data_IF_306082106029
#
_entry.id   IF_306082106029
#
_cell.length_a   1.000
_cell.length_b   1.000
_cell.length_c   1.000
_cell.angle_alpha   90.00
_cell.angle_beta   90.00
_cell.angle_gamma   90.00
#
_symmetry.space_group_name_H-M   'P 1'
#
loop_
_entity.id
_entity.type
_entity.pdbx_description
1 polymer ?
#
# COMPACT_ATOMS: atom_id res chain seq x y z
N UNK A 1 -5.49 -58.99 -48.56
CA UNK A 1 -6.57 -57.46 -47.96
C UNK A 1 -7.30 -57.14 -49.13
N UNK A 2 -8.46 -56.68 -49.00
CA UNK A 2 -9.43 -55.87 -49.76
C UNK A 2 -9.92 -54.85 -49.68
N UNK A 3 -9.71 -53.90 -50.91
CA UNK A 3 -9.86 -52.48 -50.58
C UNK A 3 -11.16 -52.08 -50.01
N UNK A 4 -12.31 -52.68 -49.31
CA UNK A 4 -13.46 -52.55 -48.96
C UNK A 4 -12.78 -52.39 -47.34
N UNK A 5 -11.55 -53.41 -46.88
CA UNK A 5 -10.97 -54.00 -45.52
C UNK A 5 -10.38 -52.41 -45.53
N UNK A 6 -9.36 -52.36 -46.35
CA UNK A 6 -8.38 -51.02 -46.05
C UNK A 6 -9.43 -49.68 -45.90
N UNK A 7 -10.48 -48.96 -46.46
CA UNK A 7 -11.36 -48.34 -46.34
C UNK A 7 -11.93 -48.38 -45.29
N UNK A 8 -12.23 -49.48 -44.51
CA UNK A 8 -12.69 -49.63 -43.23
C UNK A 8 -11.48 -49.27 -42.43
N UNK A 9 -10.36 -50.05 -42.40
CA UNK A 9 -9.27 -49.80 -41.73
C UNK A 9 -8.85 -47.81 -41.27
N UNK A 10 -8.86 -47.45 -42.63
CA UNK A 10 -8.46 -45.79 -42.71
C UNK A 10 -9.47 -44.98 -41.96
N UNK A 11 -11.10 -45.71 -42.00
CA UNK A 11 -12.03 -44.72 -41.85
C UNK A 11 -12.21 -44.30 -40.07
N UNK A 12 -11.71 -46.29 -39.55
CA UNK A 12 -11.33 -46.57 -37.77
C UNK A 12 -10.21 -45.61 -37.54
N UNK A 13 -8.98 -45.56 -38.10
CA UNK A 13 -7.99 -44.55 -37.89
C UNK A 13 -8.20 -42.67 -38.08
N UNK A 14 -9.01 -42.54 -38.63
CA UNK A 14 -9.65 -41.32 -38.80
C UNK A 14 -10.49 -41.04 -37.86
N UNK A 15 -11.41 -41.20 -37.39
CA UNK A 15 -12.56 -41.31 -36.59
C UNK A 15 -11.46 -41.36 -35.12
N UNK A 16 -10.90 -42.63 -34.76
CA UNK A 16 -9.74 -42.22 -33.56
C UNK A 16 -8.95 -41.18 -33.30
N UNK A 17 -8.24 -40.77 -34.75
CA UNK A 17 -7.52 -39.54 -34.58
C UNK A 17 -8.20 -38.28 -34.12
N UNK A 18 -9.58 -38.33 -34.74
CA UNK A 18 -10.47 -36.73 -34.46
C UNK A 18 -10.87 -37.05 -32.77
N UNK A 19 -11.01 -38.41 -32.31
CA UNK A 19 -11.59 -38.07 -31.04
C UNK A 19 -10.64 -37.88 -29.95
N UNK A 20 -9.41 -38.52 -30.50
CA UNK A 20 -8.04 -38.10 -29.87
C UNK A 20 -8.21 -36.54 -29.67
N UNK A 21 -7.82 -35.86 -30.91
CA UNK A 21 -7.89 -34.71 -31.21
C UNK A 21 -8.80 -33.76 -30.57
N UNK A 22 -10.03 -33.88 -30.01
CA UNK A 22 -11.28 -33.45 -29.64
C UNK A 22 -10.82 -33.73 -28.35
N UNK A 23 -10.41 -34.50 -27.77
CA UNK A 23 -10.28 -34.92 -26.21
C UNK A 23 -9.21 -33.96 -25.46
N UNK A 24 -8.31 -33.98 -26.36
CA UNK A 24 -6.90 -33.43 -26.23
C UNK A 24 -7.12 -31.61 -26.32
N UNK A 25 -8.01 -31.01 -27.58
CA UNK A 25 -8.08 -30.03 -27.55
C UNK A 25 -9.02 -29.49 -25.73
N UNK A 26 -10.19 -30.22 -25.71
CA UNK A 26 -10.89 -29.55 -24.61
C UNK A 26 -10.16 -30.07 -23.49
N UNK A 27 -9.01 -31.04 -23.40
CA UNK A 27 -8.31 -30.97 -21.64
C UNK A 27 -7.37 -29.70 -21.62
N UNK A 28 -6.69 -29.42 -23.33
CA UNK A 28 -5.67 -27.94 -23.30
C UNK A 28 -7.12 -27.02 -22.66
N UNK A 29 -7.66 -26.48 -24.00
CA UNK A 29 -8.98 -25.64 -23.47
C UNK A 29 -8.88 -25.22 -22.11
N UNK A 30 -9.42 -26.59 -20.73
CA UNK A 30 -9.95 -26.47 -19.66
C UNK A 30 -8.18 -25.63 -18.68
N UNK A 31 -7.20 -26.58 -19.40
CA UNK A 31 -5.95 -25.83 -18.39
C UNK A 31 -5.31 -24.57 -18.87
N UNK A 32 -6.07 -24.23 -20.07
CA UNK A 32 -5.78 -22.55 -20.16
C UNK A 32 -6.70 -21.94 -19.32
N UNK A 33 -8.10 -22.53 -19.55
CA UNK A 33 -9.16 -21.11 -18.52
C UNK A 33 -8.60 -21.90 -17.31
N UNK A 34 -8.19 -22.60 -16.68
CA UNK A 34 -7.74 -22.92 -15.11
C UNK A 34 -6.41 -21.87 -15.03
N UNK A 35 -5.56 -21.56 -15.95
CA UNK A 35 -4.72 -20.89 -15.70
C UNK A 35 -4.90 -19.15 -15.77
N UNK A 36 -6.07 -18.83 -16.78
CA UNK A 36 -6.20 -18.00 -17.14
C UNK A 36 -6.89 -17.47 -15.26
N UNK A 37 -7.55 -18.04 -14.74
CA UNK A 37 -8.52 -17.98 -13.88
C UNK A 37 -7.65 -18.05 -12.51
N UNK A 38 -6.45 -18.95 -12.80
CA UNK A 38 -5.38 -18.71 -11.67
C UNK A 38 -4.51 -17.42 -11.47
N UNK A 39 -4.41 -16.93 -12.78
CA UNK A 39 -4.15 -14.87 -12.52
C UNK A 39 -5.05 -14.23 -11.98
N UNK A 40 -4.41 -13.88 -10.86
CA UNK A 40 -5.34 -12.87 -9.60
C UNK A 40 -5.15 -11.22 -10.59
N UNK A 41 -6.26 -10.91 -10.86
CA UNK A 41 -6.21 -9.57 -10.90
C UNK A 41 -5.19 -8.14 -10.55
N UNK A 42 -4.62 -8.10 -10.47
CA UNK A 42 -3.50 -7.59 -10.10
C UNK A 42 -3.75 -6.15 -9.34
N UNK A 43 -5.07 -5.74 -10.02
CA UNK A 43 -5.44 -4.14 -9.39
C UNK A 43 -6.33 -4.62 -8.73
N UNK A 44 -6.34 -4.30 -7.95
CA UNK A 44 -7.73 -4.43 -6.26
C UNK A 44 -8.56 -3.27 -6.17
N UNK A 45 -9.55 -3.05 -5.91
CA UNK A 45 -10.08 -1.24 -5.73
C UNK A 45 -11.04 -1.92 -4.56
N UNK A 46 -10.92 -1.39 -3.50
CA UNK A 46 -11.62 -1.43 -2.35
C UNK A 46 -12.36 0.15 -1.83
N UNK A 47 -13.09 -0.05 -0.76
CA UNK A 47 -13.70 0.83 -0.08
C UNK A 47 -13.79 0.64 1.53
N UNK A 48 -13.29 1.20 2.29
CA UNK A 48 -12.43 1.33 3.40
C UNK A 48 -13.60 2.19 4.29
N UNK A 49 -14.56 1.74 5.40
CA UNK A 49 -15.13 2.73 6.34
C UNK A 49 -14.52 1.53 7.70
N UNK A 50 -14.45 2.61 8.94
CA UNK A 50 -13.75 2.06 9.74
C UNK A 50 -14.89 2.05 10.81
N UNK A 51 -16.03 2.65 10.69
CA UNK A 51 -17.05 2.79 11.55
C UNK A 51 -18.07 1.91 11.07
N UNK A 52 -18.66 1.24 9.94
CA UNK A 52 -19.44 0.74 9.45
C UNK A 52 -18.83 -0.42 8.39
N UNK A 53 -17.57 -0.75 8.24
CA UNK A 53 -16.82 -2.04 7.54
C UNK A 53 -16.64 -2.70 8.74
N UNK A 54 -17.12 -3.89 8.04
CA UNK A 54 -15.98 -5.64 8.62
C UNK A 54 -15.15 -6.11 7.40
N UNK A 55 -13.45 -6.81 7.74
CA UNK A 55 -12.81 -7.38 7.26
C UNK A 55 -13.55 -8.78 6.59
N UNK A 56 -14.39 -9.40 7.19
CA UNK A 56 -15.09 -10.38 6.37
C UNK A 56 -15.81 -9.65 5.19
N UNK A 57 -16.21 -8.52 4.81
CA UNK A 57 -17.02 -7.61 3.83
C UNK A 57 -16.04 -8.04 2.77
N UNK A 58 -16.61 -8.07 1.19
CA UNK A 58 -15.90 -8.06 -0.01
C UNK A 58 -15.38 -6.84 -0.54
N UNK A 59 -15.66 -5.82 0.20
CA UNK A 59 -14.91 -4.46 0.11
C UNK A 59 -15.50 -3.59 -1.04
N UNK A 60 -16.89 -3.71 -1.50
CA UNK A 60 -17.59 -2.65 -1.76
C UNK A 60 -17.74 -1.30 -1.40
N UNK A 61 -18.31 -0.64 -2.14
CA UNK A 61 -18.86 0.25 -1.99
C UNK A 61 -20.44 0.35 -0.39
N UNK A 62 -21.32 -0.33 -0.49
CA UNK A 62 -22.00 -0.55 0.11
C UNK A 62 -21.55 -1.79 1.31
N UNK A 63 -20.73 -2.90 1.44
CA UNK A 63 -20.05 -3.47 1.86
C UNK A 63 -18.37 -3.35 2.29
N UNK A 64 -18.42 -2.14 2.70
CA UNK A 64 -16.52 -1.75 2.69
C UNK A 64 -15.92 -2.79 3.75
N UNK A 65 -14.72 -2.72 3.35
CA UNK A 65 -13.73 -3.47 4.55
C UNK A 65 -13.49 -2.34 5.86
N UNK A 66 -13.19 -2.92 6.68
CA UNK A 66 -12.85 -2.12 8.12
C UNK A 66 -11.93 -1.56 8.14
N UNK A 67 -10.46 -1.97 7.62
CA UNK A 67 -9.41 -1.92 7.67
C UNK A 67 -8.73 -1.59 6.53
N UNK A 68 -7.92 -0.95 6.37
CA UNK A 68 -6.45 -0.64 4.97
C UNK A 68 -5.74 -2.26 5.39
N UNK A 69 -4.99 -2.36 5.61
CA UNK A 69 -4.45 -3.75 6.17
C UNK A 69 -5.19 -4.85 5.41
N UNK A 70 -6.42 -5.34 5.88
CA UNK A 70 -7.26 -6.04 5.23
C UNK A 70 -7.51 -6.18 3.49
N UNK A 71 -7.62 -4.69 3.22
CA UNK A 71 -7.74 -4.53 1.83
C UNK A 71 -6.22 -4.86 0.77
N UNK A 72 -4.67 -4.24 1.55
CA UNK A 72 -3.74 -5.16 1.43
C UNK A 72 -3.33 -6.56 1.34
N UNK A 73 -4.04 -7.36 2.66
CA UNK A 73 -3.94 -8.87 2.57
C UNK A 73 -4.88 -9.22 1.06
N UNK A 74 -5.84 -8.81 1.53
CA UNK A 74 -6.62 -9.60 -0.01
C UNK A 74 -5.92 -8.80 -1.71
N UNK A 75 -4.93 -8.21 -1.31
CA UNK A 75 -4.08 -8.01 -2.68
C UNK A 75 -3.26 -8.66 -2.85
N UNK A 76 -3.01 -9.76 -4.04
CA UNK A 76 -1.99 -10.31 -4.27
C UNK A 76 -0.27 -9.40 -4.07
N UNK A 77 1.41 -9.68 -3.80
CA UNK A 77 2.11 -9.44 -3.08
C UNK A 77 2.49 -8.70 -5.38
N UNK A 78 3.43 -7.88 -5.40
CA UNK A 78 3.48 -7.78 -6.80
C UNK A 78 2.30 -6.40 -7.54
N UNK A 79 1.13 -6.42 -6.54
CA UNK A 79 0.08 -6.09 -7.06
C UNK A 79 0.11 -4.47 -6.66
N UNK A 80 -1.38 -3.76 -7.36
CA UNK A 80 -1.70 -2.72 -7.30
C UNK A 80 -3.26 -2.28 -6.17
N UNK A 81 -2.88 -1.84 -4.99
CA UNK A 81 -4.29 -1.82 -4.16
C UNK A 81 -4.61 -0.38 -3.84
N UNK A 82 -5.71 -0.20 -4.30
CA UNK A 82 -6.32 0.66 -4.37
C UNK A 82 -7.65 1.10 -3.43
N UNK A 83 -7.55 1.80 -2.47
CA UNK A 83 -8.63 2.34 -1.45
C UNK A 83 -9.35 3.53 -1.44
N UNK A 84 -10.16 3.41 -1.47
CA UNK A 84 -11.40 4.55 -1.32
C UNK A 84 -11.95 4.90 0.20
N UNK A 85 -11.43 5.14 0.86
CA UNK A 85 -11.32 5.95 2.24
C UNK A 85 -12.95 6.60 2.52
N UNK A 86 -13.80 6.31 3.31
CA UNK A 86 -15.34 6.22 2.84
C UNK A 86 -15.65 7.48 4.16
N UNK A 87 -14.79 7.59 5.33
CA UNK A 87 -14.86 8.59 6.30
C UNK A 87 -13.48 8.70 6.76
N UNK A 88 -13.50 9.55 7.88
CA UNK A 88 -12.30 9.78 8.53
C UNK A 88 -11.32 8.43 9.38
N UNK A 89 -10.32 7.97 9.29
CA UNK A 89 -9.85 6.60 9.17
C UNK A 89 -8.66 6.74 10.55
N UNK A 90 -8.80 6.09 11.49
CA UNK A 90 -7.09 6.33 12.45
C UNK A 90 -6.88 4.66 12.62
N UNK A 91 -5.25 5.27 12.02
CA UNK A 91 -4.14 4.00 12.05
C UNK A 91 -4.08 4.41 13.57
N UNK A 92 -4.20 2.99 14.35
CA UNK A 92 -3.90 3.08 15.65
C UNK A 92 -2.90 1.62 15.58
N UNK A 93 -2.52 1.13 14.78
CA UNK A 93 -1.36 0.25 14.51
C UNK A 93 -0.37 0.61 13.00
N UNK A 94 0.74 -0.04 12.88
CA UNK A 94 1.44 0.49 11.37
C UNK A 94 0.71 -0.69 10.66
N UNK A 95 0.51 -0.08 8.68
CA UNK A 95 -0.36 -0.99 8.05
C UNK A 95 0.66 -1.29 7.30
N UNK A 96 1.14 -2.35 6.87
CA UNK A 96 2.06 -3.20 6.76
C UNK A 96 1.89 -3.32 4.94
N UNK A 97 2.57 -2.01 4.19
CA UNK A 97 2.52 -2.22 2.40
C UNK A 97 3.79 -3.00 2.34
N UNK A 98 3.51 -4.86 2.09
CA UNK A 98 4.44 -5.66 1.28
C UNK A 98 4.46 -5.94 -0.28
N UNK A 99 5.27 -5.02 -0.84
CA UNK A 99 6.05 -5.19 -2.62
C UNK A 99 4.38 -5.12 -3.26
N UNK A 100 3.82 -4.27 -2.71
CA UNK A 100 2.66 -3.99 -3.62
C UNK A 100 2.91 -2.52 -3.64
N UNK A 101 1.73 -2.12 -4.65
CA UNK A 101 1.72 -0.19 -4.31
C UNK A 101 0.07 -0.06 -4.38
N UNK A 102 0.51 0.95 -2.98
CA UNK A 102 -1.05 0.92 -2.52
C UNK A 102 -1.24 2.61 -2.66
N UNK A 103 -2.39 2.87 -3.62
CA UNK A 103 -3.23 4.04 -3.53
C UNK A 103 -4.04 4.39 -2.48
N UNK A 104 -4.67 5.61 -2.24
CA UNK A 104 -5.46 5.88 -0.97
C UNK A 104 -6.19 6.85 -1.10
N UNK A 105 -7.26 7.43 -1.69
CA UNK A 105 -7.99 8.34 -1.90
C UNK A 105 -9.38 8.38 -1.17
N UNK A 106 -9.88 9.65 -1.21
CA UNK A 106 -10.75 9.96 -0.12
C UNK A 106 -12.20 9.18 -1.68
N UNK A 107 -13.31 9.07 -0.79
CA UNK A 107 -14.45 8.39 -1.46
C UNK A 107 -15.27 8.93 -2.39
N UNK A 108 -15.10 10.35 -2.07
CA UNK A 108 -15.54 11.85 -2.89
C UNK A 108 -14.94 13.05 -3.37
N UNK A 109 -15.34 13.46 -4.40
CA UNK A 109 -14.51 14.33 -4.72
C UNK A 109 -14.60 15.73 -4.04
N UNK A 110 -13.48 16.26 -4.22
CA UNK A 110 -13.43 17.33 -3.57
C UNK A 110 -13.35 17.52 -1.47
N UNK A 111 -13.78 16.79 -1.18
CA UNK A 111 -13.43 16.36 0.15
C UNK A 111 -12.16 15.45 0.53
N UNK A 112 -11.81 16.25 1.37
CA UNK A 112 -10.15 15.51 1.91
C UNK A 112 -10.73 14.32 3.36
N UNK A 113 -10.84 13.38 3.61
CA UNK A 113 -10.93 12.57 4.49
C UNK A 113 -9.39 12.08 5.41
N UNK A 114 -10.04 12.15 6.78
CA UNK A 114 -8.57 11.98 7.35
C UNK A 114 -8.14 10.36 7.31
N UNK A 115 -6.87 10.49 7.55
CA UNK A 115 -6.24 9.83 8.09
C UNK A 115 -4.94 9.66 9.05
N UNK A 116 -5.67 9.82 9.98
CA UNK A 116 -4.99 10.20 11.08
C UNK A 116 -4.00 9.04 12.26
N UNK A 117 -2.94 8.97 12.07
CA UNK A 117 -1.95 8.30 12.66
C UNK A 117 -2.28 8.34 14.62
N UNK A 118 -2.16 8.01 15.22
CA UNK A 118 -1.85 7.39 17.09
C UNK A 118 -0.73 7.32 17.07
N UNK A 119 -0.31 7.73 17.90
CA UNK A 119 0.72 6.62 19.23
C UNK A 119 0.81 5.26 19.78
N UNK A 120 1.66 4.78 19.53
CA UNK A 120 1.03 3.35 20.39
C UNK A 120 2.20 2.63 20.81
N UNK A 121 2.31 2.03 22.35
CA UNK A 121 3.28 1.14 22.44
C UNK A 121 3.76 -0.22 21.69
N UNK A 122 4.92 -0.82 21.78
CA UNK A 122 5.44 -1.83 21.20
C UNK A 122 4.95 -2.73 22.43
N UNK A 123 4.85 -4.04 21.95
CA UNK A 123 3.80 -5.15 22.87
C UNK A 123 4.11 -5.64 23.94
N UNK A 124 6.23 -5.29 24.05
CA UNK A 124 6.68 -5.31 25.71
C UNK A 124 7.19 -4.19 26.60
N UNK A 125 6.06 -3.04 25.74
CA UNK A 125 5.81 -1.86 26.76
C UNK A 125 7.07 -0.78 26.43
N UNK A 126 7.97 -1.11 25.98
CA UNK A 126 9.39 -0.26 25.84
C UNK A 126 9.75 0.90 24.86
N UNK A 127 8.94 0.47 23.71
CA UNK A 127 9.41 1.54 22.79
C UNK A 127 8.04 2.25 22.52
N UNK A 128 7.86 3.22 22.16
CA UNK A 128 6.39 3.54 21.31
C UNK A 128 6.89 4.24 20.14
N UNK A 129 5.43 3.97 19.05
CA UNK A 129 5.50 3.69 17.99
C UNK A 129 4.85 4.95 17.27
N UNK A 130 4.83 5.48 16.32
CA UNK A 130 3.66 6.17 15.33
C UNK A 130 3.16 5.22 14.22
N UNK A 131 1.79 5.04 14.88
CA UNK A 131 1.14 4.47 13.34
C UNK A 131 0.97 5.03 12.03
N UNK A 132 1.20 4.19 10.97
CA UNK A 132 1.47 4.62 9.70
C UNK A 132 1.61 3.55 8.23
N UNK A 133 1.97 3.71 7.42
CA UNK A 133 2.68 2.97 6.15
C UNK A 133 4.21 2.38 6.52
N UNK A 134 4.11 1.10 7.00
CA UNK A 134 5.53 0.25 6.80
C UNK A 134 5.69 -0.15 5.48
N UNK A 135 6.96 0.15 4.89
CA UNK A 135 6.48 -0.49 3.31
C UNK A 135 8.10 -1.35 3.61
N UNK A 136 7.52 -2.63 2.65
CA UNK A 136 8.45 -4.03 2.62
C UNK A 136 8.99 -3.97 1.57
N UNK A 137 9.83 -4.89 0.88
CA UNK A 137 9.77 -5.85 -0.18
C UNK A 137 9.77 -4.86 -1.47
N UNK A 138 9.93 -3.16 -1.25
CA UNK A 138 9.92 -2.23 -2.99
C UNK A 138 8.73 -2.26 -2.58
N UNK A 139 7.52 -2.35 -1.56
CA UNK A 139 5.93 -1.46 -1.40
C UNK A 139 6.34 0.10 -1.56
N UNK A 140 5.22 0.58 -1.77
CA UNK A 140 5.01 2.18 -2.37
C UNK A 140 3.65 2.79 -2.14
N UNK A 141 3.60 3.79 -1.74
CA UNK A 141 2.91 4.70 -1.36
C UNK A 141 2.16 5.53 -2.12
N UNK A 142 0.95 5.97 -2.24
CA UNK A 142 0.36 6.69 -3.12
C UNK A 142 -0.70 7.23 -2.17
N UNK A 143 -0.64 8.69 -1.23
CA UNK A 143 -1.62 8.95 -0.79
C UNK A 143 -2.88 10.18 -1.63
N UNK A 144 -3.59 10.48 -1.81
CA UNK A 144 -4.30 11.52 -3.06
C UNK A 144 -5.82 11.92 -2.32
N UNK A 145 -5.58 13.46 -2.12
CA UNK A 145 -7.07 13.81 -1.24
C UNK A 145 -7.10 13.74 0.04
N UNK A 146 -6.34 13.53 1.00
CA UNK A 146 -6.45 12.86 2.18
C UNK A 146 -5.85 13.91 3.34
N UNK A 147 -6.28 14.08 4.28
CA UNK A 147 -6.06 14.96 5.38
C UNK A 147 -4.86 14.17 6.52
N UNK A 148 -3.53 14.77 6.91
CA UNK A 148 -3.18 13.84 7.69
C UNK A 148 -2.55 14.77 9.25
N UNK A 149 -3.65 14.31 10.06
CA UNK A 149 -3.69 15.08 11.26
C UNK A 149 -2.43 14.69 12.28
N UNK A 150 -1.83 14.77 12.58
CA UNK A 150 -0.18 14.29 13.34
C UNK A 150 -0.96 14.16 14.48
N UNK A 151 -0.37 13.14 15.37
CA UNK A 151 -0.94 13.10 16.66
C UNK A 151 0.13 14.15 18.04
N UNK A 152 -1.03 13.99 18.98
CA UNK A 152 0.10 15.01 20.22
C UNK A 152 0.83 14.10 20.69
N UNK A 153 1.87 14.36 21.28
CA UNK A 153 3.01 13.76 22.01
C UNK A 153 2.66 13.56 23.43
N UNK A 154 1.67 14.59 24.01
CA UNK A 154 1.24 14.66 25.45
C UNK A 154 0.37 14.03 25.98
N UNK A 155 1.60 13.15 27.39
CA UNK A 155 1.02 12.44 28.17
C UNK A 155 1.38 10.75 27.52
N UNK A 156 2.55 10.94 26.76
CA UNK A 156 3.07 9.52 26.60
C UNK A 156 4.49 9.16 27.47
N UNK A 157 4.04 8.01 27.99
CA UNK A 157 5.06 7.09 29.03
C UNK A 157 6.08 7.27 28.56
N UNK A 158 6.53 7.02 27.07
CA UNK A 158 7.77 6.54 27.00
C UNK A 158 7.77 7.89 25.38
N UNK A 159 9.24 8.26 25.58
CA UNK A 159 9.58 9.39 24.77
C UNK A 159 10.09 8.99 23.45
N UNK A 160 9.57 10.02 22.51
CA UNK A 160 9.63 9.28 20.92
C UNK A 160 11.40 9.28 20.51
N UNK A 161 11.51 8.33 19.66
CA UNK A 161 12.98 8.42 19.48
C UNK A 161 13.28 7.47 18.06
N UNK A 162 13.93 8.35 16.75
CA UNK A 162 14.19 7.42 15.86
C UNK A 162 13.20 7.16 14.90
N UNK A 163 13.30 7.06 13.62
CA UNK A 163 12.66 7.06 12.74
C UNK A 163 11.65 5.80 12.40
N UNK A 164 11.03 5.25 14.01
CA UNK A 164 9.89 4.75 14.10
C UNK A 164 8.65 5.14 14.07
N UNK A 165 8.96 6.80 14.70
CA UNK A 165 8.07 7.91 14.94
C UNK A 165 7.72 8.49 13.56
N UNK A 166 7.85 7.54 12.64
CA UNK A 166 7.50 8.12 10.63
C UNK A 166 6.05 7.62 10.52
N UNK A 167 5.43 8.64 9.46
CA UNK A 167 4.16 8.50 8.94
C UNK A 167 4.15 6.87 8.22
N UNK A 168 5.50 7.65 7.27
CA UNK A 168 5.82 6.44 6.35
C UNK A 168 7.25 6.10 6.70
N UNK A 169 7.28 4.45 6.47
CA UNK A 169 8.83 4.19 7.33
C UNK A 169 9.21 2.71 6.65
N UNK A 170 10.20 2.49 6.85
CA UNK A 170 10.89 0.92 6.90
C UNK A 170 10.20 0.07 8.05
N UNK A 171 10.53 -1.08 8.37
CA UNK A 171 10.26 -2.15 9.10
C UNK A 171 11.53 -2.40 10.30
N UNK A 172 12.48 -1.90 9.60
CA UNK A 172 13.85 -1.89 10.23
C UNK A 172 15.38 -1.16 9.94
N UNK A 173 15.97 -0.66 10.24
CA UNK A 173 17.45 -0.07 9.56
C UNK A 173 17.07 -0.51 8.46
N UNK A 174 18.04 -1.91 8.80
CA UNK A 174 18.21 -2.73 7.26
C UNK A 174 17.08 -2.74 5.95
N UNK A 175 15.82 -2.08 6.40
CA UNK A 175 14.72 -2.24 5.16
C UNK A 175 14.59 -2.66 3.84
N UNK A 176 13.74 -1.85 3.65
CA UNK A 176 13.85 -1.81 1.56
C UNK A 176 14.80 -0.91 1.44
N UNK A 177 15.69 -1.66 -0.06
CA UNK A 177 16.53 -0.86 -0.67
C UNK A 177 16.23 0.71 -0.89
N UNK A 178 14.68 0.52 -1.35
CA UNK A 178 14.13 2.31 -1.89
C UNK A 178 12.75 2.04 -1.31
N UNK A 179 12.21 3.12 -1.26
CA UNK A 179 10.78 3.88 -0.49
C UNK A 179 10.30 4.73 -2.00
N UNK A 180 9.24 4.60 -1.96
CA UNK A 180 8.54 5.48 -2.93
C UNK A 180 6.80 5.69 -2.31
N UNK A 181 7.17 7.20 -2.48
CA UNK A 181 6.19 8.13 -1.62
C UNK A 181 6.00 9.27 -2.37
N UNK A 182 4.40 9.06 -2.68
CA UNK A 182 3.86 10.22 -3.50
C UNK A 182 2.66 10.55 -2.55
N UNK A 183 2.74 12.06 -2.24
CA UNK A 183 1.17 12.99 -1.71
C UNK A 183 0.75 13.71 -2.71
N UNK A 184 -0.66 13.58 -3.08
CA UNK A 184 -1.32 14.66 -4.15
C UNK A 184 -2.38 15.51 -3.74
N UNK A 185 -2.56 17.08 -3.54
CA UNK A 185 -3.61 17.31 -3.21
C UNK A 185 -3.92 17.23 -1.42
N UNK A 186 -2.79 17.13 -0.72
CA UNK A 186 -3.29 16.54 0.90
C UNK A 186 -2.67 17.59 1.47
N UNK A 187 -3.35 17.58 2.65
CA UNK A 187 -2.79 18.02 4.00
C UNK A 187 -2.01 17.59 4.91
N UNK A 188 -1.12 18.08 5.77
CA UNK A 188 -0.44 17.81 6.97
C UNK A 188 -0.86 18.75 8.26
N UNK A 189 -1.14 18.06 9.15
CA UNK A 189 -1.88 19.60 10.07
C UNK A 189 -1.11 18.64 11.75
N UNK A 190 -0.34 19.59 12.30
CA UNK A 190 0.30 19.22 13.15
C UNK A 190 -0.95 19.73 15.01
N UNK A 191 -0.87 18.90 16.08
CA UNK A 191 -1.89 19.57 17.09
C UNK A 191 -1.41 20.71 17.38
N UNK A 192 -2.47 21.60 17.76
CA UNK A 192 -2.07 22.84 18.12
C UNK A 192 -1.34 23.08 19.54
N UNK A 193 -0.92 22.42 20.36
CA UNK A 193 -0.60 21.70 21.71
C UNK A 193 0.96 22.35 21.18
N UNK A 194 1.51 22.17 19.63
CA UNK A 194 3.01 22.19 19.52
C UNK A 194 4.01 20.86 19.92
N UNK A 195 3.60 19.77 20.26
CA UNK A 195 3.86 18.57 20.85
C UNK A 195 3.91 17.65 19.82
N UNK A 196 3.79 17.04 18.81
CA UNK A 196 3.93 16.57 17.74
C UNK A 196 5.57 16.10 17.76
N UNK A 197 5.87 14.75 17.72
CA UNK A 197 7.15 14.78 17.44
C UNK A 197 7.41 13.08 16.73
N UNK A 198 7.93 13.26 15.30
CA UNK A 198 8.10 12.36 14.18
C UNK A 198 8.31 12.85 13.50
N UNK A 199 8.15 12.33 12.01
CA UNK A 199 8.56 12.82 11.15
C UNK A 199 7.80 12.31 9.81
N UNK A 200 7.44 13.04 8.35
CA UNK A 200 6.72 11.93 7.38
C UNK A 200 7.64 11.12 7.02
N UNK A 201 8.98 10.78 6.69
CA UNK A 201 9.16 9.76 6.36
C UNK A 201 10.57 9.35 7.37
N UNK A 202 10.79 7.99 7.21
CA UNK A 202 11.54 7.34 8.76
C UNK A 202 12.45 6.25 7.45
N UNK A 203 13.17 6.21 7.15
CA UNK A 203 14.19 5.25 6.07
C UNK A 203 16.14 5.63 6.19
N UNK A 204 16.39 4.98 7.59
CA UNK A 204 17.74 5.47 7.72
C UNK A 204 18.96 4.71 6.95
N UNK A 205 18.63 3.50 6.14
CA UNK A 205 19.46 3.39 5.39
C UNK A 205 19.05 2.91 3.77
N UNK A 206 17.58 3.44 3.23
CA UNK A 206 17.17 3.21 2.31
C UNK A 206 17.37 4.55 1.23
N UNK A 207 16.90 4.61 -0.19
CA UNK A 207 17.13 5.26 -1.04
C UNK A 207 15.08 5.82 -1.09
N UNK A 208 15.02 7.12 -1.06
CA UNK A 208 14.00 8.02 -0.48
C UNK A 208 13.32 8.64 -1.43
N UNK A 209 12.34 8.04 -2.29
CA UNK A 209 11.62 8.61 -3.03
C UNK A 209 10.36 9.39 -3.19
N UNK A 210 10.65 10.71 -2.40
CA UNK A 210 9.18 11.43 -1.59
C UNK A 210 8.60 12.76 -2.87
N UNK A 211 7.84 12.49 -3.40
CA UNK A 211 7.27 13.46 -4.27
C UNK A 211 5.72 14.36 -3.78
N UNK A 212 5.79 15.58 -3.90
CA UNK A 212 4.75 16.32 -2.91
C UNK A 212 4.31 17.13 -4.50
N UNK A 213 2.80 17.11 -4.45
CA UNK A 213 2.09 17.91 -5.18
C UNK A 213 1.03 18.46 -5.11
N UNK A 214 0.81 19.22 -5.10
CA UNK A 214 -0.16 20.67 -4.67
C UNK A 214 -0.67 20.42 -2.71
N UNK A 215 0.24 19.61 -2.26
CA UNK A 215 0.94 19.40 0.09
C UNK A 215 1.08 20.58 0.56
N UNK A 216 0.13 21.04 1.52
CA UNK A 216 0.91 21.80 2.63
C UNK A 216 0.73 20.99 3.62
N UNK A 217 2.09 21.81 4.38
CA UNK A 217 2.43 21.21 5.38
C UNK A 217 2.71 22.51 6.67
N UNK A 218 2.80 22.49 7.63
CA UNK A 218 2.28 23.20 8.47
C UNK A 218 3.67 24.02 8.95
N UNK A 219 3.42 25.75 9.48
CA UNK A 219 4.75 26.29 9.20
C UNK A 219 5.78 25.48 10.71
N UNK A 220 7.09 25.80 10.43
CA UNK A 220 7.83 25.11 11.01
C UNK A 220 7.92 23.71 11.56
N UNK A 221 7.50 23.39 10.24
CA UNK A 221 7.54 21.75 9.93
C UNK A 221 9.12 21.40 9.54
N UNK A 222 10.21 22.34 9.24
CA UNK A 222 11.27 21.88 8.69
C UNK A 222 12.07 21.41 9.65
N UNK A 223 12.72 20.24 9.08
CA UNK A 223 13.61 19.19 10.32
C UNK A 223 12.80 18.11 10.22
N UNK A 224 10.95 17.63 9.83
CA UNK A 224 10.30 16.60 9.86
C UNK A 224 9.57 15.83 9.06
N UNK A 225 10.49 16.24 7.99
CA UNK A 225 9.84 16.19 6.57
C UNK A 225 10.85 14.44 6.55
N UNK A 226 12.13 13.84 6.61
CA UNK A 226 12.57 12.87 6.83
C UNK A 226 13.15 12.55 7.77
N UNK A 227 13.67 11.68 8.72
CA UNK A 227 14.24 11.28 9.84
C UNK A 227 15.73 11.60 10.15
N UNK A 228 16.07 12.07 11.11
CA UNK A 228 17.57 12.26 10.91
C UNK A 228 18.07 13.78 9.96
N UNK A 229 17.33 14.39 9.29
CA UNK A 229 17.62 15.36 8.47
C UNK A 229 17.14 16.70 8.60
N UNK A 230 18.49 17.84 9.29
CA UNK A 230 18.14 18.94 9.42
C UNK A 230 17.34 19.72 9.00
N UNK A 231 16.47 21.19 9.26
CA UNK A 231 15.66 22.15 8.56
C UNK A 231 16.60 22.84 7.97
N UNK A 232 16.28 22.79 6.19
CA UNK A 232 17.04 23.77 6.04
C UNK A 232 17.47 23.09 4.79
N UNK A 233 17.92 21.69 4.88
CA UNK A 233 18.94 20.99 4.58
C UNK A 233 18.62 20.95 2.60
N UNK A 234 19.22 21.40 1.83
CA UNK A 234 19.26 21.30 0.55
C UNK A 234 19.17 19.77 -0.17
N UNK A 235 17.99 19.31 -0.85
CA UNK A 235 17.82 17.41 -0.87
C UNK A 235 18.68 17.32 -1.43
N UNK A 236 19.30 17.96 -2.93
CA UNK A 236 20.66 17.85 -3.20
C UNK A 236 21.94 17.38 -2.96
N UNK A 237 21.95 18.02 -1.54
CA UNK A 237 23.36 17.40 -1.01
C UNK A 237 23.31 15.65 -0.41
N UNK A 238 22.11 15.18 -0.26
CA UNK A 238 21.54 13.62 -0.18
C UNK A 238 21.63 12.99 -1.06
N UNK A 239 22.83 12.22 -1.32
CA UNK A 239 22.77 10.83 -2.03
C UNK A 239 21.58 10.05 -1.76
N UNK A 240 21.04 9.93 -1.09
CA UNK A 240 19.47 8.75 -0.54
C UNK A 240 18.50 9.21 -1.08
N UNK A 241 18.12 10.54 -1.31
CA UNK A 241 16.99 11.50 -1.03
C UNK A 241 16.62 12.15 -2.55
N UNK A 242 15.80 11.55 -3.07
CA UNK A 242 15.11 12.29 -4.34
C UNK A 242 14.01 13.11 -3.97
N UNK A 243 13.71 13.96 -3.90
CA UNK A 243 12.09 15.00 -3.43
C UNK A 243 11.95 16.17 -4.18
N UNK A 244 10.91 16.78 -4.60
CA UNK A 244 11.02 18.36 -5.17
C UNK A 244 10.58 19.02 -3.98
N UNK A 245 10.27 18.99 -3.11
CA UNK A 245 10.63 19.95 -1.35
C UNK A 245 12.15 20.45 -1.47
N UNK A 246 11.82 22.03 -2.04
CA UNK A 246 13.57 22.59 -2.08
C UNK A 246 13.88 22.79 -0.80
N UNK A 247 13.51 22.62 0.74
CA UNK A 247 14.35 22.47 1.51
C UNK A 247 13.75 21.29 2.68
N UNK A 248 14.32 20.44 3.04
CA UNK A 248 13.74 19.92 4.05
C UNK A 248 13.99 20.16 5.45
#
# INVERSE_FOLDING_TARGET
MSLESGIADLTKASTDLIATFNGKKNEINKAVADAIAAIPENLKIYHVNQQTGLDTNNGFTVTPLKTIQKALDNTPVGGICRVYVQGDYQLSVNCLVDGRFLTVFSDQSGTRRKIAPAYYLSSDGTVSYMAGFSLTNGGSVMLQDISIPMPSSLGLAVAPSGFTWSFFKTTSNGGTPFMSIKMTSCDVTVPADGSFQGYIVGAPQSAVILEVLAVSFPSGFGGRYVAGIPSGTAPATLSNILTNIPAL
#
